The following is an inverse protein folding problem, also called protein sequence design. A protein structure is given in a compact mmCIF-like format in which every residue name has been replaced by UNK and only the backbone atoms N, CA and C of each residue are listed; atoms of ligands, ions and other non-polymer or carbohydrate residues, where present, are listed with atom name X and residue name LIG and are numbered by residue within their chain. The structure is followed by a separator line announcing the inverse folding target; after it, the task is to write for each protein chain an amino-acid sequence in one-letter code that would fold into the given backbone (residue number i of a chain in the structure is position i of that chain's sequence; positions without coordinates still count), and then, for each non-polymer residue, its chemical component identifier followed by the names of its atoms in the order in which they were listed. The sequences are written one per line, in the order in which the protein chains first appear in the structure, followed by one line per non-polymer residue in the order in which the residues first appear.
data_IF_620077327920
#
_entry.id   IF_620077327920
#
_cell.length_a   1.000
_cell.length_b   1.000
_cell.length_c   1.000
_cell.angle_alpha   90.00
_cell.angle_beta   90.00
_cell.angle_gamma   90.00
#
_symmetry.space_group_name_H-M   'P 1'
#
loop_
_entity.id
_entity.type
_entity.pdbx_description
1 polymer ?
#
# COMPACT_ATOMS: atom_id res chain seq x y z
N UNK A 1 -11.50 9.94 -13.13
CA UNK A 1 -10.98 8.34 -13.53
C UNK A 1 -9.10 9.14 -13.56
N UNK A 2 -8.76 8.69 -13.02
CA UNK A 2 -6.89 8.67 -13.09
C UNK A 2 -7.00 7.66 -14.74
N UNK A 3 -6.15 8.81 -15.44
CA UNK A 3 -5.09 7.85 -17.00
C UNK A 3 -4.02 7.25 -16.43
N UNK A 4 -4.24 6.14 -16.14
CA UNK A 4 -2.84 5.63 -16.32
C UNK A 4 -1.68 6.13 -17.19
N UNK A 5 -0.79 6.48 -16.71
CA UNK A 5 0.24 7.06 -17.74
C UNK A 5 1.29 6.05 -17.97
N UNK A 6 2.12 6.09 -19.13
CA UNK A 6 3.09 5.39 -19.33
C UNK A 6 4.30 6.16 -19.08
N UNK A 7 4.39 5.45 -17.71
CA UNK A 7 6.32 5.36 -17.34
C UNK A 7 7.16 4.89 -17.70
N UNK A 8 8.44 4.87 -17.05
CA UNK A 8 9.57 3.97 -17.58
C UNK A 8 9.02 2.52 -17.36
N UNK A 9 8.45 2.28 -16.02
CA UNK A 9 7.93 1.19 -15.89
C UNK A 9 6.11 1.04 -15.16
N UNK A 10 5.62 -0.37 -15.57
CA UNK A 10 4.56 -0.70 -15.36
C UNK A 10 4.56 -2.13 -14.08
N UNK A 11 3.23 -2.22 -13.61
CA UNK A 11 2.48 -3.23 -13.16
C UNK A 11 2.15 -4.21 -13.61
N UNK A 12 1.96 -3.91 -14.97
CA UNK A 12 1.65 -4.77 -15.79
C UNK A 12 2.25 -5.68 -16.12
N UNK A 13 2.69 -7.22 -15.05
CA UNK A 13 3.75 -8.58 -15.49
C UNK A 13 3.39 -8.83 -16.97
N UNK A 14 2.20 -8.66 -18.02
CA UNK A 14 2.71 -9.33 -19.30
C UNK A 14 3.74 -7.90 -20.32
N UNK A 15 3.85 -6.90 -19.71
CA UNK A 15 4.43 -5.84 -20.58
C UNK A 15 6.38 -6.07 -20.46
N UNK A 16 6.94 -5.79 -21.10
CA UNK A 16 8.08 -5.72 -21.55
C UNK A 16 8.99 -4.74 -20.18
N UNK A 17 8.34 -3.79 -19.44
CA UNK A 17 8.56 -2.92 -18.61
C UNK A 17 8.11 -3.08 -17.08
N UNK A 18 7.50 -4.44 -17.35
CA UNK A 18 6.80 -5.14 -16.17
C UNK A 18 7.97 -5.19 -14.89
N UNK A 19 7.58 -6.33 -13.60
CA UNK A 19 7.98 -6.16 -12.94
C UNK A 19 9.47 -6.93 -12.75
N UNK A 20 9.32 -7.92 -13.59
CA UNK A 20 10.34 -8.66 -13.96
C UNK A 20 11.51 -8.57 -14.66
N UNK A 21 11.45 -7.27 -15.42
CA UNK A 21 12.41 -6.58 -16.30
C UNK A 21 12.56 -5.74 -15.89
N UNK A 22 12.08 -4.97 -14.79
CA UNK A 22 12.29 -3.31 -13.82
C UNK A 22 14.20 -3.09 -14.21
N UNK A 23 14.77 -4.20 -13.52
CA UNK A 23 16.47 -3.60 -13.70
C UNK A 23 16.88 -3.71 -14.60
N UNK A 24 15.99 -4.11 -15.92
CA UNK A 24 17.13 -3.83 -17.07
C UNK A 24 15.73 -2.83 -18.00
N UNK A 25 15.02 -1.87 -17.40
CA UNK A 25 14.98 -0.82 -17.80
C UNK A 25 15.48 0.64 -17.71
N UNK A 26 16.71 0.26 -16.84
CA UNK A 26 17.35 1.81 -16.73
C UNK A 26 17.96 1.26 -15.57
N UNK A 27 19.54 2.03 -15.85
CA UNK A 27 20.57 1.90 -15.18
C UNK A 27 20.26 1.70 -13.68
N UNK A 28 19.78 3.16 -13.35
CA UNK A 28 19.05 3.51 -11.73
C UNK A 28 18.31 2.12 -11.49
N UNK A 29 17.83 1.50 -11.85
CA UNK A 29 16.57 0.44 -11.49
C UNK A 29 17.24 -0.76 -11.37
N UNK A 30 19.01 -0.89 -11.54
CA UNK A 30 19.47 -2.14 -10.93
C UNK A 30 19.27 -2.59 -9.92
N UNK A 31 19.10 -1.94 -9.09
CA UNK A 31 18.74 -2.79 -7.72
C UNK A 31 17.36 -3.46 -7.42
N UNK A 32 16.51 -3.17 -8.23
CA UNK A 32 15.50 -4.14 -8.67
C UNK A 32 15.52 -5.41 -9.11
N UNK A 33 16.81 -5.68 -9.58
CA UNK A 33 17.37 -7.19 -10.14
C UNK A 33 18.62 -7.87 -9.26
N UNK A 34 19.10 -6.83 -8.69
CA UNK A 34 20.79 -7.12 -8.04
C UNK A 34 20.65 -7.06 -6.99
N UNK A 35 19.85 -6.10 -5.71
CA UNK A 35 19.07 -6.25 -4.68
C UNK A 35 19.08 -7.64 -3.56
N UNK A 36 19.20 -7.45 -2.48
CA UNK A 36 19.70 -8.87 -1.41
C UNK A 36 18.28 -8.62 -0.49
N UNK A 37 18.48 -7.25 -0.35
CA UNK A 37 17.04 -7.06 1.12
C UNK A 37 16.05 -6.55 -0.16
N UNK A 38 15.20 -7.13 -0.85
CA UNK A 38 13.95 -6.36 -1.46
C UNK A 38 12.81 -6.67 -0.69
N UNK A 39 11.82 -5.96 -1.27
CA UNK A 39 10.71 -5.93 -0.79
C UNK A 39 9.75 -6.28 -2.12
N UNK A 40 8.32 -6.20 -1.94
CA UNK A 40 7.67 -7.63 -0.30
C UNK A 40 8.60 -8.52 -0.13
N UNK A 41 8.19 -8.77 1.18
CA UNK A 41 8.13 -10.47 1.77
C UNK A 41 6.94 -10.83 2.03
N UNK A 42 6.81 -12.09 2.34
CA UNK A 42 6.32 -13.49 2.77
C UNK A 42 6.65 -13.04 4.90
N UNK A 43 5.24 -12.44 5.49
CA UNK A 43 5.76 -12.21 7.08
C UNK A 43 5.53 -14.11 7.55
N UNK A 44 6.19 -14.73 8.06
CA UNK A 44 5.81 -16.12 8.52
C UNK A 44 4.92 -15.81 10.16
N UNK A 45 4.46 -17.20 10.13
CA UNK A 45 3.25 -17.14 11.21
C UNK A 45 4.43 -17.11 12.70
N UNK A 46 5.65 -17.37 12.38
CA UNK A 46 7.00 -17.46 13.40
C UNK A 46 7.41 -16.15 13.79
N UNK A 47 6.98 -15.27 13.09
CA UNK A 47 7.08 -14.26 13.84
C UNK A 47 6.34 -13.50 14.93
N UNK A 48 7.20 -13.99 15.73
CA UNK A 48 6.38 -13.79 17.22
C UNK A 48 6.95 -12.36 17.47
N UNK A 49 5.61 -11.59 16.99
CA UNK A 49 5.21 -9.73 16.57
C UNK A 49 5.53 -9.41 18.54
N UNK A 50 6.18 -9.54 19.20
CA UNK A 50 6.93 -9.04 20.19
C UNK A 50 6.21 -7.64 19.37
N UNK A 51 4.87 -7.11 20.26
CA UNK A 51 5.08 -5.66 19.51
C UNK A 51 5.89 -4.56 20.22
N UNK A 52 6.36 -3.70 19.17
CA UNK A 52 7.15 -2.97 19.48
C UNK A 52 6.85 -2.22 20.62
N UNK A 53 7.12 -1.90 21.78
CA UNK A 53 7.02 -1.82 23.60
C UNK A 53 6.59 -0.13 22.87
N UNK A 54 7.29 0.04 22.55
CA UNK A 54 6.97 1.88 21.46
C UNK A 54 7.32 1.76 20.02
N UNK A 55 6.18 1.21 19.87
CA UNK A 55 5.53 1.56 18.15
C UNK A 55 5.44 2.32 17.81
N UNK A 56 5.48 2.69 16.61
CA UNK A 56 5.08 3.68 15.84
C UNK A 56 3.91 4.76 16.31
N UNK A 57 3.79 5.68 16.58
CA UNK A 57 2.78 6.56 17.12
C UNK A 57 2.38 7.46 16.11
N UNK A 58 1.86 7.26 15.45
CA UNK A 58 1.41 8.29 14.27
C UNK A 58 0.42 9.72 15.15
N UNK A 59 0.90 10.81 14.38
CA UNK A 59 0.61 12.14 14.48
C UNK A 59 -0.16 12.41 13.51
N UNK A 60 -0.92 11.90 13.17
CA UNK A 60 -1.42 12.76 11.07
C UNK A 60 -2.77 13.80 11.80
N UNK A 61 -2.58 14.34 10.63
CA UNK A 61 -3.43 15.73 10.64
C UNK A 61 -4.28 15.53 9.57
N UNK A 62 -5.55 16.04 9.67
CA UNK A 62 -6.70 16.19 8.12
C UNK A 62 -5.49 17.34 7.58
N UNK A 63 -5.32 17.37 6.09
CA UNK A 63 -4.22 17.62 5.52
C UNK A 63 -4.97 17.62 3.69
N UNK A 64 -4.79 18.64 3.01
CA UNK A 64 -4.68 18.52 1.59
C UNK A 64 -3.44 17.43 1.10
N UNK A 65 -3.85 16.53 0.34
CA UNK A 65 -3.10 15.90 -0.88
C UNK A 65 -3.23 16.09 -2.04
N UNK A 66 -2.18 15.60 -2.57
CA UNK A 66 -2.07 16.02 -4.03
C UNK A 66 -2.08 14.46 -4.86
N UNK A 67 -3.28 14.11 -5.91
CA UNK A 67 -3.15 13.21 -6.54
C UNK A 67 -2.37 12.82 -7.57
N UNK A 68 -1.05 11.69 -7.42
CA UNK A 68 -0.64 11.73 -8.34
C UNK A 68 -0.84 10.37 -9.15
N UNK A 69 -0.69 10.25 -10.89
CA UNK A 69 -1.00 9.09 -11.51
C UNK A 69 0.29 7.83 -11.91
N UNK A 70 0.16 6.58 -12.10
CA UNK A 70 1.24 5.83 -11.93
C UNK A 70 0.09 4.69 -13.23
N UNK A 71 1.37 3.90 -13.29
CA UNK A 71 0.98 2.37 -14.12
C UNK A 71 0.16 1.69 -13.21
N UNK A 72 -1.46 1.54 -13.10
CA UNK A 72 -2.20 0.46 -12.60
C UNK A 72 -2.15 0.87 -10.84
N UNK A 73 -1.46 2.03 -10.27
CA UNK A 73 -1.44 2.75 -9.40
C UNK A 73 -1.44 4.32 -9.63
N UNK A 74 -2.29 4.88 -8.44
CA UNK A 74 -1.92 6.47 -8.01
C UNK A 74 -1.43 6.36 -6.17
N UNK A 75 -1.00 7.74 -6.21
CA UNK A 75 -0.34 8.14 -5.02
C UNK A 75 -0.89 9.32 -4.36
N UNK A 76 -1.50 9.83 -2.94
CA UNK A 76 -1.60 11.16 -2.60
C UNK A 76 -0.31 11.74 -2.02
N UNK A 77 0.23 12.76 -2.90
CA UNK A 77 1.50 13.24 -1.81
C UNK A 77 0.79 14.27 -1.14
N UNK A 78 1.53 14.26 -0.08
CA UNK A 78 1.55 15.28 0.47
C UNK A 78 1.83 16.82 0.37
N UNK A 79 0.60 17.83 -0.05
CA UNK A 79 0.40 18.96 -0.96
C UNK A 79 1.39 20.12 -0.65
N UNK A 80 1.52 20.10 0.96
CA UNK A 80 2.87 21.30 1.73
C UNK A 80 3.44 20.05 2.43
N UNK A 81 4.98 20.38 2.38
CA UNK A 81 6.09 19.69 3.14
C UNK A 81 5.79 19.79 4.62
N UNK A 82 5.55 18.46 5.28
CA UNK A 82 5.11 18.65 6.60
C UNK A 82 3.80 18.60 6.71
N UNK A 83 3.03 19.00 6.14
CA UNK A 83 1.69 19.47 6.47
C UNK A 83 0.75 18.63 7.19
N UNK A 84 1.11 17.23 6.35
CA UNK A 84 0.15 15.98 6.60
C UNK A 84 0.45 15.13 8.27
N UNK A 85 1.58 15.95 9.29
CA UNK A 85 1.37 15.29 10.21
C UNK A 85 3.04 14.08 9.97
N UNK A 86 3.11 13.45 10.73
CA UNK A 86 4.61 12.54 11.66
C UNK A 86 3.85 11.48 12.33
N UNK A 87 4.56 10.20 12.78
CA UNK A 87 5.02 9.54 13.59
C UNK A 87 6.10 9.25 13.99
N UNK A 88 6.24 9.47 15.14
CA UNK A 88 6.99 8.78 16.20
C UNK A 88 7.58 7.35 16.52
N UNK A 89 9.02 7.32 15.58
CA UNK A 89 9.05 5.98 15.82
C UNK A 89 11.07 6.18 15.76
N UNK A 90 11.34 4.98 17.23
CA UNK A 90 12.71 5.01 17.02
C UNK A 90 13.40 6.48 17.67
N UNK A 91 12.50 7.04 18.84
CA UNK A 91 12.89 8.30 19.38
C UNK A 91 13.00 9.70 18.29
N UNK A 92 12.37 9.67 17.13
CA UNK A 92 12.34 10.51 16.23
C UNK A 92 11.28 10.65 15.07
N UNK A 93 11.11 11.79 14.81
CA UNK A 93 9.78 11.88 13.82
C UNK A 93 9.78 11.73 12.46
N UNK A 94 9.06 11.06 11.59
CA UNK A 94 8.80 10.89 10.34
C UNK A 94 7.96 11.10 9.64
N UNK A 95 8.26 12.00 9.22
CA UNK A 95 7.61 13.03 8.22
C UNK A 95 6.55 12.38 7.18
N UNK A 96 5.45 12.55 7.23
CA UNK A 96 4.46 11.43 5.54
C UNK A 96 5.13 12.65 4.37
N UNK A 97 5.48 12.06 3.72
CA UNK A 97 5.28 12.56 2.32
C UNK A 97 4.53 12.33 1.42
N UNK A 98 3.92 10.48 1.42
CA UNK A 98 3.03 10.12 0.38
C UNK A 98 2.37 8.88 1.26
N UNK A 99 0.98 8.58 0.83
CA UNK A 99 0.39 7.11 0.80
C UNK A 99 -0.11 6.44 -0.78
N UNK A 100 0.20 5.71 -1.16
CA UNK A 100 -0.60 4.72 -2.18
C UNK A 100 -0.96 3.68 -1.90
N UNK A 101 -1.79 2.74 -2.72
CA UNK A 101 -1.99 1.54 -2.89
C UNK A 101 -2.18 0.28 -3.99
N UNK A 102 -1.94 -0.87 -3.39
CA UNK A 102 -1.87 -1.78 -4.46
C UNK A 102 -2.62 -2.60 -4.60
N UNK A 103 -3.38 -3.07 -5.86
CA UNK A 103 -4.21 -4.34 -5.69
C UNK A 103 -3.50 -5.42 -6.73
N UNK A 104 -3.30 -6.69 -6.14
CA UNK A 104 -3.74 -7.07 -4.85
C UNK A 104 -2.48 -6.73 -3.69
N UNK A 105 -2.22 -6.55 -2.83
CA UNK A 105 -1.97 -6.62 -1.45
C UNK A 105 -0.19 -6.54 -2.43
N UNK A 106 0.75 -6.50 -2.11
CA UNK A 106 2.66 -7.14 -2.46
C UNK A 106 2.75 -7.64 -1.56
N UNK A 107 2.73 -7.73 -0.16
CA UNK A 107 3.28 -8.35 0.78
C UNK A 107 2.16 -9.62 1.21
N UNK A 108 2.65 -10.73 1.90
CA UNK A 108 1.32 -11.98 1.74
C UNK A 108 2.44 -12.11 3.75
N UNK A 109 0.60 -12.53 4.33
CA UNK A 109 0.82 -13.01 5.96
C UNK A 109 0.29 -14.29 5.40
N UNK A 110 1.52 -14.98 6.20
CA UNK A 110 1.62 -16.64 5.97
C UNK A 110 0.90 -17.20 4.54
N UNK A 111 1.71 -16.62 3.60
CA UNK A 111 0.76 -16.90 2.58
C UNK A 111 0.23 -16.33 1.53
N UNK A 112 -1.03 -16.07 2.47
CA UNK A 112 -1.84 -15.46 1.84
C UNK A 112 -1.63 -13.94 1.63
N UNK A 113 -2.17 -13.88 0.32
CA UNK A 113 -2.53 -12.58 -0.23
C UNK A 113 -3.58 -11.94 0.07
N UNK A 114 -3.56 -10.44 0.25
CA UNK A 114 -5.15 -9.89 0.81
C UNK A 114 -5.25 -8.91 -0.95
N UNK A 115 -6.58 -8.74 -0.24
CA UNK A 115 -7.15 -7.67 -1.77
C UNK A 115 -6.65 -6.09 -1.59
N UNK A 116 -6.13 -6.05 -1.12
CA UNK A 116 -5.62 -4.04 -1.01
C UNK A 116 -4.21 -3.99 0.00
N UNK A 117 -3.91 -3.62 -0.06
CA UNK A 117 -2.38 -2.96 0.88
C UNK A 117 -2.03 -1.28 0.80
N UNK A 118 -1.82 -0.66 1.62
CA UNK A 118 -1.77 0.80 1.43
C UNK A 118 -0.27 0.89 2.05
N UNK A 119 0.27 2.02 1.37
CA UNK A 119 1.95 2.15 2.05
C UNK A 119 1.48 3.56 2.06
N UNK A 120 2.32 3.82 3.58
CA UNK A 120 2.25 5.54 4.11
C UNK A 120 3.73 5.43 4.52
N UNK A 121 4.70 6.43 3.23
CA UNK A 121 5.90 6.09 3.52
C UNK A 121 5.77 7.88 3.89
N UNK A 122 6.97 7.53 4.95
CA UNK A 122 7.63 8.54 5.97
C UNK A 122 9.16 9.04 5.31
N UNK A 123 9.36 10.15 5.74
CA UNK A 123 10.93 10.58 5.58
C UNK A 123 11.27 11.07 6.67
N UNK A 124 12.48 10.89 7.56
CA UNK A 124 13.18 11.44 8.84
C UNK A 124 13.88 12.76 8.58
N UNK A 125 14.03 13.34 9.22
CA UNK A 125 15.42 14.68 9.21
C UNK A 125 16.84 14.64 8.52
N UNK A 126 16.82 13.24 8.40
CA UNK A 126 18.30 12.67 8.21
C UNK A 126 17.69 12.20 7.10
N UNK A 127 16.53 11.99 6.40
CA UNK A 127 16.74 11.36 4.46
C UNK A 127 16.52 9.67 4.90
N UNK A 128 15.93 8.97 5.32
CA UNK A 128 16.09 7.97 5.77
C UNK A 128 14.34 7.53 5.54
N UNK A 129 14.24 6.63 4.68
CA UNK A 129 12.54 6.14 4.66
C UNK A 129 12.15 4.85 5.66
N UNK A 130 10.63 5.30 5.82
CA UNK A 130 10.05 4.18 6.51
C UNK A 130 8.75 4.26 5.90
N UNK A 131 7.68 3.04 5.88
CA UNK A 131 6.74 2.77 5.35
C UNK A 131 6.25 2.13 6.02
N UNK A 132 4.55 2.46 6.59
CA UNK A 132 3.86 1.95 6.99
C UNK A 132 2.99 1.02 6.16
N UNK A 133 2.92 -0.20 6.22
CA UNK A 133 2.03 -1.00 5.63
C UNK A 133 1.14 -1.60 6.56
N UNK A 134 -0.04 -1.37 5.61
CA UNK A 134 -1.44 -1.89 5.53
C UNK A 134 -2.36 -3.21 5.22
N UNK A 135 -2.20 -3.76 5.36
CA UNK A 135 -2.97 -4.99 4.45
C UNK A 135 -4.35 -4.72 4.91
N UNK A 136 -5.55 -5.14 3.89
CA UNK A 136 -6.89 -4.76 4.34
C UNK A 136 -7.69 -6.32 3.59
N UNK A 137 -8.84 -6.56 4.20
CA UNK A 137 -8.94 -7.78 3.52
C UNK A 137 -11.03 -7.52 3.35
N UNK A 138 -11.63 -8.33 2.85
CA UNK A 138 -12.99 -8.68 3.55
C UNK A 138 -13.64 -9.04 4.76
N UNK A 139 -14.78 -8.22 5.07
CA UNK A 139 -15.14 -8.37 6.12
C UNK A 139 -15.62 -9.84 6.32
N UNK A 140 -15.49 -10.53 7.41
CA UNK A 140 -15.82 -12.30 7.55
C UNK A 140 -17.39 -12.61 7.25
N UNK A 141 -17.20 -13.58 6.15
CA UNK A 141 -18.89 -13.88 5.83
C UNK A 141 -19.58 -14.08 6.64
N UNK A 142 -19.37 -14.45 8.00
CA UNK A 142 -20.20 -14.48 9.51
C UNK A 142 -20.92 -13.49 9.74
N UNK A 143 -20.36 -12.29 9.35
CA UNK A 143 -20.78 -11.37 9.92
C UNK A 143 -21.69 -9.72 8.85
N UNK A 144 -21.61 -10.68 7.89
CA UNK A 144 -22.29 -9.97 6.19
C UNK A 144 -23.97 -10.38 6.92
N UNK A 145 -24.56 -9.11 6.59
CA UNK A 145 -25.91 -9.48 7.32
C UNK A 145 -26.59 -9.85 6.09
N UNK A 146 -27.84 -10.54 6.35
CA UNK A 146 -28.36 -11.68 5.99
C UNK A 146 -29.53 -11.10 4.60
N UNK A 147 -29.64 -9.21 5.09
CA UNK A 147 -30.49 -8.92 4.08
C UNK A 147 -29.52 -7.97 2.79
N UNK A 148 -28.32 -8.08 2.96
CA UNK A 148 -27.06 -7.63 2.18
C UNK A 148 -26.93 -8.90 1.41
N UNK A 149 -27.52 -10.26 1.41
CA UNK A 149 -27.17 -11.19 0.58
C UNK A 149 -28.19 -11.27 -0.70
N UNK A 150 -29.26 -10.91 -0.64
CA UNK A 150 -29.99 -10.54 -1.84
C UNK A 150 -29.75 -9.52 -2.70
N UNK A 151 -29.53 -9.01 -2.57
CA UNK A 151 -29.01 -7.23 -3.69
C UNK A 151 -27.28 -7.28 -3.99
N UNK A 152 -27.20 -7.35 -5.07
CA UNK A 152 -25.67 -7.42 -5.82
C UNK A 152 -25.62 -5.86 -5.15
N UNK A 153 -24.28 -6.18 -3.90
CA UNK A 153 -23.06 -4.99 -3.77
C UNK A 153 -23.47 -3.86 -3.39
N UNK A 154 -24.12 -3.85 -1.79
CA UNK A 154 -23.57 -2.41 -1.19
C UNK A 154 -23.20 -2.79 0.34
N UNK A 155 -22.13 -1.76 0.24
CA UNK A 155 -21.01 -1.35 1.53
C UNK A 155 -20.77 -1.61 2.90
N UNK A 156 -20.96 -3.36 2.72
CA UNK A 156 -20.61 -3.84 3.96
C UNK A 156 -19.24 -3.77 4.00
N UNK A 157 -18.60 -3.70 5.41
CA UNK A 157 -16.94 -3.50 4.95
C UNK A 157 -16.41 -2.50 4.58
N UNK A 158 -17.01 -1.20 4.67
CA UNK A 158 -16.56 -0.01 3.94
C UNK A 158 -15.80 0.41 4.85
N UNK A 159 -14.44 0.91 4.38
CA UNK A 159 -13.20 1.43 4.92
C UNK A 159 -13.26 3.12 4.74
N UNK A 160 -13.62 3.64 5.59
CA UNK A 160 -13.92 5.29 5.76
C UNK A 160 -12.99 6.00 5.24
N UNK A 161 -11.63 5.92 5.09
CA UNK A 161 -10.29 6.47 4.65
C UNK A 161 -10.54 6.50 3.22
N UNK A 162 -10.85 5.28 2.46
CA UNK A 162 -10.96 5.19 1.26
C UNK A 162 -11.97 5.15 0.39
N UNK A 163 -12.93 5.58 1.53
CA UNK A 163 -14.30 5.72 0.69
C UNK A 163 -14.00 7.50 0.47
N UNK A 164 -13.40 8.16 1.22
CA UNK A 164 -13.14 9.64 1.23
C UNK A 164 -12.32 10.02 0.37
N UNK A 165 -11.54 9.44 -0.19
CA UNK A 165 -10.07 9.12 -1.11
C UNK A 165 -10.91 8.84 -2.29
N UNK A 166 -11.42 7.62 -2.36
CA UNK A 166 -12.04 7.78 -3.77
C UNK A 166 -13.11 8.71 -4.03
N UNK A 167 -14.08 9.43 -3.53
CA UNK A 167 -14.74 10.52 -3.58
C UNK A 167 -14.08 11.85 -3.97
N UNK A 168 -13.43 11.60 -3.71
CA UNK A 168 -11.77 12.84 -3.76
C UNK A 168 -11.14 12.91 -4.87
N UNK A 169 -10.75 11.51 -5.55
CA UNK A 169 -10.54 10.91 -7.10
C UNK A 169 -11.48 11.29 -8.39
N UNK A 170 -12.83 10.60 -7.51
CA UNK A 170 -13.79 11.11 -8.17
C UNK A 170 -14.67 12.49 -9.00
N UNK A 171 -14.45 13.48 -7.73
CA UNK A 171 -14.78 14.88 -8.09
C UNK A 171 -13.47 15.19 -8.94
N UNK A 172 -12.59 14.79 -9.96
CA UNK A 172 -11.54 15.02 -10.12
C UNK A 172 -10.45 16.62 -9.41
N UNK A 173 -11.05 16.36 -8.06
CA UNK A 173 -9.50 17.29 -7.17
C UNK A 173 -8.47 17.04 -7.88
N UNK A 174 -7.71 17.54 -8.22
CA UNK A 174 -5.66 17.68 -8.22
C UNK A 174 -5.26 17.48 -7.33
N UNK A 175 -6.20 18.09 -6.05
CA UNK A 175 -5.29 18.24 -4.84
C UNK A 175 -7.07 18.39 -3.74
N UNK A 176 -7.20 17.47 -2.69
CA UNK A 176 -7.98 17.26 -2.26
C UNK A 176 -7.88 17.34 -0.63
N UNK A 177 -8.77 17.76 0.36
CA UNK A 177 -8.37 17.36 1.70
C UNK A 177 -8.72 16.09 2.06
N UNK A 178 -7.86 14.98 2.85
CA UNK A 178 -8.21 13.87 3.25
C UNK A 178 -7.92 13.35 4.73
N UNK A 179 -8.69 13.13 5.91
CA UNK A 179 -8.57 12.44 7.36
C UNK A 179 -7.34 11.24 7.34
N UNK A 180 -6.27 11.00 7.53
CA UNK A 180 -5.12 9.85 7.03
C UNK A 180 -5.30 9.39 8.65
N UNK A 181 -5.80 9.85 9.80
CA UNK A 181 -5.80 8.84 10.97
C UNK A 181 -6.62 7.04 10.73
N UNK A 182 -7.59 7.37 9.97
CA UNK A 182 -8.23 6.09 9.48
C UNK A 182 -7.62 4.96 9.09
N UNK A 183 -6.30 5.11 8.59
CA UNK A 183 -5.30 4.38 7.95
C UNK A 183 -4.54 3.74 8.63
N UNK A 184 -3.66 4.22 9.52
CA UNK A 184 -3.13 3.55 10.69
C UNK A 184 -3.63 3.21 11.73
N UNK A 185 -4.21 2.26 12.28
CA UNK A 185 -4.24 1.97 13.57
C UNK A 185 -3.45 1.30 14.33
N UNK A 186 -2.49 1.70 15.05
CA UNK A 186 -1.71 0.99 15.82
C UNK A 186 -1.93 -0.07 17.20
N UNK A 187 -3.33 -0.19 17.60
CA UNK A 187 -3.87 -0.70 18.65
C UNK A 187 -3.66 -2.10 18.42
N UNK A 188 -2.73 -3.05 17.51
CA UNK A 188 -2.38 -4.24 17.35
C UNK A 188 -0.73 -4.11 17.17
N UNK A 189 -0.11 -2.88 17.05
CA UNK A 189 1.29 -3.24 16.83
C UNK A 189 1.39 -3.55 15.58
N UNK A 190 3.20 -3.61 15.31
CA UNK A 190 3.75 -3.49 14.15
C UNK A 190 4.87 -4.77 13.63
N UNK A 191 5.06 -5.10 13.20
CA UNK A 191 5.80 -6.30 12.47
C UNK A 191 6.98 -5.37 11.73
N UNK A 192 8.31 -5.27 12.82
CA UNK A 192 9.41 -4.74 11.53
C UNK A 192 10.07 -5.58 10.81
N UNK A 193 10.66 -4.73 9.43
CA UNK A 193 11.75 -5.39 8.77
C UNK A 193 12.72 -4.43 8.03
N UNK A 194 13.79 -4.45 8.10
CA UNK A 194 14.80 -3.90 6.44
C UNK A 194 14.52 -4.33 4.94
N UNK A 195 13.76 -3.32 4.65
CA UNK A 195 13.91 -3.76 2.86
C UNK A 195 13.98 -2.42 2.08
N UNK A 196 13.31 -2.74 0.80
CA UNK A 196 13.44 -1.74 -0.01
C UNK A 196 12.08 -1.30 -0.40
N UNK A 197 12.11 -0.29 -1.29
CA UNK A 197 10.92 0.49 -2.27
C UNK A 197 10.59 -0.61 -2.99
N UNK A 198 9.02 -0.69 -3.48
CA UNK A 198 8.72 -2.26 -3.84
C UNK A 198 8.58 -1.64 -5.56
N UNK A 199 8.69 -0.44 -5.59
CA UNK A 199 9.15 0.12 -7.20
C UNK A 199 10.62 0.70 -7.52
N UNK A 200 10.48 0.87 -8.57
CA UNK A 200 11.62 1.34 -9.54
C UNK A 200 12.17 3.32 -8.46
N UNK A 201 13.63 3.05 -7.97
CA UNK A 201 14.57 2.26 -8.32
C UNK A 201 14.70 0.92 -7.51
N UNK A 202 14.16 0.73 -6.44
CA UNK A 202 13.71 -0.47 -5.70
C UNK A 202 15.14 -0.14 -4.68
N UNK A 203 15.36 1.15 -4.27
CA UNK A 203 16.63 1.19 -3.47
C UNK A 203 16.28 0.54 -1.90
N UNK A 204 17.56 0.16 -1.49
CA UNK A 204 17.18 -1.10 -0.14
C UNK A 204 17.51 0.16 1.15
N UNK A 205 17.38 -0.44 2.23
CA UNK A 205 17.55 0.36 3.77
C UNK A 205 16.09 1.13 4.14
N UNK A 206 14.92 0.71 3.52
CA UNK A 206 14.05 1.11 4.12
C UNK A 206 13.23 0.23 5.26
N UNK A 207 13.06 0.73 5.76
CA UNK A 207 12.33 0.61 7.08
C UNK A 207 10.56 0.01 7.04
N UNK A 208 10.67 -1.10 6.78
CA UNK A 208 8.78 -1.45 7.03
C UNK A 208 8.02 -1.72 8.25
N UNK A 209 7.37 -0.94 8.48
CA UNK A 209 6.36 -1.37 9.59
C UNK A 209 5.31 -2.03 9.68
N UNK A 210 5.20 -3.09 9.17
CA UNK A 210 3.75 -3.99 8.96
C UNK A 210 2.75 -4.08 10.10
N UNK A 211 1.71 -3.30 9.91
CA UNK A 211 0.67 -2.94 10.66
C UNK A 211 -0.13 -4.17 11.10
N UNK A 212 0.09 -5.05 12.43
CA UNK A 212 -0.84 -6.47 12.47
C UNK A 212 -2.08 -6.09 12.67
N UNK A 213 -3.29 -5.02 12.83
CA UNK A 213 -4.26 -4.73 12.49
C UNK A 213 -4.48 -4.85 10.99
N UNK A 214 -5.29 -6.24 10.66
CA UNK A 214 -6.06 -6.07 9.24
C UNK A 214 -6.90 -5.41 9.25
N UNK A 215 -7.07 -4.26 8.03
CA UNK A 215 -7.78 -3.33 8.02
C UNK A 215 -9.30 -3.87 7.11
N UNK A 216 -10.86 -3.66 7.21
CA UNK A 216 -11.87 -3.74 6.20
C UNK A 216 -11.51 -3.37 5.43
N UNK A 217 -11.86 -3.82 3.91
CA UNK A 217 -12.40 -2.97 2.79
C UNK A 217 -13.57 -3.58 1.98
N UNK A 218 -14.20 -2.77 1.34
CA UNK A 218 -15.12 -3.97 0.88
C UNK A 218 -14.86 -4.19 -0.81
N UNK A 219 -15.47 -4.86 -1.19
CA UNK A 219 -15.36 -5.88 -2.65
C UNK A 219 -15.74 -4.61 -3.66
N UNK A 220 -16.88 -3.52 -3.68
CA UNK A 220 -17.06 -2.47 -4.36
C UNK A 220 -15.71 -1.69 -4.00
N UNK A 221 -15.14 -1.34 -3.31
CA UNK A 221 -14.36 -0.15 -3.00
C UNK A 221 -12.52 -0.69 -3.80
N UNK A 222 -12.09 -1.96 -3.57
CA UNK A 222 -11.10 -2.70 -3.96
C UNK A 222 -11.53 -2.63 -5.65
N UNK A 223 -12.59 -3.04 -6.33
CA UNK A 223 -12.97 -2.50 -7.69
C UNK A 223 -12.79 -1.15 -7.97
N UNK A 224 -13.27 -0.28 -7.69
CA UNK A 224 -13.43 1.25 -7.73
C UNK A 224 -12.34 1.69 -7.53
N UNK A 225 -11.34 1.51 -6.75
CA UNK A 225 -9.91 1.41 -6.41
C UNK A 225 -9.02 1.08 -7.81
N UNK A 226 -9.26 -0.09 -8.07
CA UNK A 226 -8.77 -0.92 -9.33
C UNK A 226 -9.11 0.16 -10.92
N UNK A 227 -10.50 0.19 -10.81
CA UNK A 227 -10.78 1.21 -11.81
C UNK A 227 -10.21 2.86 -12.03
N UNK A 228 -10.18 3.15 -10.83
CA UNK A 228 -10.04 4.81 -10.42
C UNK A 228 -8.11 4.69 -10.73
N UNK A 229 -7.43 3.53 -10.71
CA UNK A 229 -6.00 3.39 -10.86
C UNK A 229 -5.69 2.99 -12.38
N UNK A 230 -7.04 2.74 -12.99
CA UNK A 230 -6.58 2.50 -14.69
C UNK A 230 -6.44 0.84 -15.05
N UNK A 231 -6.87 0.06 -14.02
CA UNK A 231 -6.97 -1.35 -14.54
C UNK A 231 -7.53 -1.67 -15.54
N UNK A 232 -7.41 -2.32 -16.39
CA UNK A 232 -8.64 -3.74 -17.12
C UNK A 232 -9.24 -3.72 -16.69
N UNK A 233 -10.63 -3.82 -16.58
CA UNK A 233 -11.94 -4.83 -16.15
C UNK A 233 -11.59 -5.81 -15.97
N UNK A 234 -10.84 -6.54 -17.08
CA UNK A 234 -10.98 -8.27 -17.38
C UNK A 234 -9.51 -8.13 -16.66
N UNK A 235 -9.08 -7.66 -15.99
CA UNK A 235 -7.70 -7.83 -15.32
C UNK A 235 -7.63 -7.68 -13.46
N UNK A 236 -8.70 -6.92 -13.57
CA UNK A 236 -9.50 -6.57 -11.67
C UNK A 236 -9.65 -8.01 -11.26
N UNK A 237 -10.25 -8.94 -11.64
CA UNK A 237 -10.84 -10.37 -11.55
C UNK A 237 -9.58 -10.92 -11.28
N UNK A 238 -8.89 -11.57 -12.37
CA UNK A 238 -7.72 -12.16 -12.37
C UNK A 238 -6.45 -12.36 -11.49
N UNK A 239 -6.55 -10.90 -10.77
CA UNK A 239 -5.11 -10.79 -10.51
C UNK A 239 -4.90 -11.10 -9.01
N UNK A 240 -5.52 -11.93 -8.25
CA UNK A 240 -5.64 -12.23 -7.42
C UNK A 240 -4.50 -13.77 -7.68
N UNK A 241 -4.71 -14.50 -9.14
CA UNK A 241 -3.45 -15.37 -9.10
C UNK A 241 -2.81 -15.38 -9.85
N UNK A 242 -1.87 -14.35 -9.77
CA UNK A 242 -0.68 -13.86 -10.24
C UNK A 242 0.22 -13.38 -10.19
N UNK A 243 0.50 -12.94 -8.66
CA UNK A 243 1.70 -12.33 -7.67
C UNK A 243 1.86 -13.35 -6.69
N UNK A 244 1.99 -14.74 -7.39
CA UNK A 244 2.68 -15.63 -6.50
C UNK A 244 4.13 -16.04 -6.59
N UNK A 245 4.87 -15.36 -7.61
CA UNK A 245 6.62 -15.48 -7.49
C UNK A 245 7.29 -14.29 -7.25
N UNK A 246 7.54 -13.83 -6.15
CA UNK A 246 8.20 -13.00 -5.93
C UNK A 246 8.80 -13.40 -4.46
N UNK A 247 10.59 -13.46 -4.32
CA UNK A 247 11.10 -13.60 -2.59
C UNK A 247 10.66 -15.39 -2.35
N UNK A 248 11.06 -15.88 -2.37
CA UNK A 248 11.67 -17.12 -1.62
C UNK A 248 13.39 -16.37 -0.84
N UNK A 249 12.73 -16.66 0.36
CA UNK A 249 13.38 -16.04 0.84
C UNK A 249 14.45 -17.07 1.68
N UNK A 250 15.92 -16.84 1.32
CA UNK A 250 17.32 -17.52 1.14
C UNK A 250 17.21 -17.72 2.71
N UNK A 251 16.80 -18.75 3.26
CA UNK A 251 16.79 -19.10 4.93
C UNK A 251 18.11 -18.69 5.07
N UNK A 252 18.46 -17.91 6.31
CA UNK A 252 19.59 -17.82 7.13
C UNK A 252 19.43 -18.48 8.47
#
# INVERSE_FOLDING_TARGET
MVKAVDGPYSYDTTRPNGPRSWSSVDEEFSACGAGEIQSPINFPAAVGASPLADGPQPKLVRANYTLGSGSWNWALACHEERACGYTMFAGKKWYVIQTHFHHPSEHTLMEKRFPLESHTVHQSEDGNLAVIATVFDYPPEADYPSTIKAAHNMDYGVNPYLKEVLEGITQDKGTFEIDPMAIIDPSQGFCSYTGSLTTPPCTEGVTFLMQMNIATVSRRQVHDYALSAGMPRKKIHSLCDFYVSQASASSV
#
